data_IF_858095625969
#
_entry.id   IF_858095625969
#
_cell.length_a   1.000
_cell.length_b   1.000
_cell.length_c   1.000
_cell.angle_alpha   90.00
_cell.angle_beta   90.00
_cell.angle_gamma   90.00
#
_symmetry.space_group_name_H-M   'P 1'
#
loop_
_entity.id
_entity.type
_entity.pdbx_description
1 polymer ?
#
# COMPACT_ATOMS: atom_id res chain seq x y z
N UNK A 1 -6.47 -15.03 -15.26
CA UNK A 1 -5.60 -14.76 -14.17
C UNK A 1 -5.95 -13.03 -14.68
N UNK A 2 -6.53 -12.49 -13.18
CA UNK A 2 -6.50 -10.46 -13.48
C UNK A 2 -5.39 -10.03 -13.25
N UNK A 3 -4.42 -9.97 -13.38
CA UNK A 3 -3.26 -8.81 -13.32
C UNK A 3 -3.95 -7.55 -12.64
N UNK A 4 -3.56 -6.90 -12.01
CA UNK A 4 -3.71 -5.61 -11.74
C UNK A 4 -2.15 -4.43 -12.37
N UNK A 5 -2.32 -3.60 -12.83
CA UNK A 5 -1.19 -2.94 -13.61
C UNK A 5 -0.59 -1.90 -12.32
N UNK A 6 0.69 -2.07 -11.90
CA UNK A 6 1.07 -1.21 -10.75
C UNK A 6 2.10 -0.67 -11.43
N UNK A 7 2.24 0.89 -11.60
CA UNK A 7 2.68 1.78 -12.00
C UNK A 7 4.03 1.73 -11.07
N UNK A 8 5.46 1.54 -11.36
CA UNK A 8 6.17 2.17 -10.14
C UNK A 8 6.89 3.42 -10.66
N UNK A 9 6.79 4.59 -9.96
CA UNK A 9 7.26 5.62 -10.31
C UNK A 9 8.68 5.78 -9.89
N UNK A 10 9.93 5.95 -10.19
CA UNK A 10 10.94 6.85 -9.48
C UNK A 10 11.56 8.07 -10.78
N UNK A 11 12.01 9.15 -10.02
CA UNK A 11 12.33 10.11 -10.64
C UNK A 11 12.57 10.27 -11.97
N UNK A 12 13.22 8.92 -12.51
CA UNK A 12 13.83 8.68 -13.94
C UNK A 12 13.23 7.48 -14.48
N UNK A 13 12.65 6.62 -13.83
CA UNK A 13 12.08 5.68 -14.12
C UNK A 13 10.67 5.37 -14.16
N UNK A 14 9.70 5.11 -15.45
CA UNK A 14 8.43 4.92 -15.20
C UNK A 14 8.38 2.94 -15.75
N UNK A 15 7.60 2.37 -14.63
CA UNK A 15 7.72 0.69 -15.05
C UNK A 15 6.02 0.57 -14.60
N UNK A 16 5.45 -0.05 -15.70
CA UNK A 16 4.13 -0.29 -15.10
C UNK A 16 4.37 -1.90 -14.84
N UNK A 17 3.92 -2.25 -14.17
CA UNK A 17 4.42 -3.86 -12.64
C UNK A 17 2.78 -4.57 -13.05
N UNK A 18 3.13 -5.45 -13.37
CA UNK A 18 1.93 -6.71 -13.38
C UNK A 18 1.74 -7.26 -11.89
N UNK A 19 0.68 -7.10 -11.05
CA UNK A 19 0.26 -7.37 -9.75
C UNK A 19 -0.54 -8.34 -9.65
N UNK A 20 -0.24 -9.48 -9.30
CA UNK A 20 -1.23 -10.36 -9.43
C UNK A 20 -1.56 -10.34 -7.21
N UNK A 21 -3.17 -9.92 -7.09
CA UNK A 21 -3.56 -9.99 -5.76
C UNK A 21 -3.94 -10.98 -5.37
N UNK A 22 -4.27 -12.35 -6.20
CA UNK A 22 -4.26 -14.02 -5.42
C UNK A 22 -3.02 -14.28 -4.97
N UNK A 23 -1.64 -13.89 -5.93
CA UNK A 23 -0.30 -14.48 -5.29
C UNK A 23 0.53 -13.74 -4.03
N UNK A 24 0.01 -12.56 -4.15
CA UNK A 24 0.54 -11.62 -3.01
C UNK A 24 1.81 -10.91 -3.40
N UNK A 25 2.35 -11.39 -4.78
CA UNK A 25 3.54 -11.16 -5.63
C UNK A 25 3.14 -10.07 -6.57
N UNK A 26 4.38 -9.60 -7.21
CA UNK A 26 4.80 -8.71 -8.36
C UNK A 26 5.40 -9.97 -9.34
N UNK A 27 5.66 -9.90 -10.64
CA UNK A 27 6.03 -10.39 -11.65
C UNK A 27 6.90 -9.54 -12.66
N UNK A 28 7.73 -9.48 -12.66
CA UNK A 28 8.53 -8.78 -14.20
C UNK A 28 9.50 -9.31 -14.97
N UNK A 29 9.32 -9.64 -15.95
CA UNK A 29 9.85 -9.64 -17.42
C UNK A 29 11.60 -9.34 -17.41
N UNK A 30 12.28 -10.61 -17.51
CA UNK A 30 13.84 -10.17 -17.93
C UNK A 30 13.93 -8.77 -18.93
N UNK A 31 13.19 -8.96 -19.37
CA UNK A 31 13.17 -6.98 -20.05
C UNK A 31 12.87 -6.01 -19.13
N UNK A 32 11.99 -6.10 -18.16
CA UNK A 32 10.84 -5.26 -17.32
C UNK A 32 12.60 -4.58 -16.12
N UNK A 33 13.36 -6.13 -16.29
CA UNK A 33 14.56 -6.15 -15.26
C UNK A 33 14.98 -5.29 -15.51
N UNK A 34 16.15 -5.47 -16.77
CA UNK A 34 16.83 -4.66 -17.85
C UNK A 34 16.56 -2.68 -17.24
N UNK A 35 15.69 -2.81 -18.03
CA UNK A 35 14.75 -1.45 -17.79
C UNK A 35 14.62 -1.18 -16.04
N UNK A 36 14.71 -1.45 -15.57
CA UNK A 36 14.61 -1.19 -13.78
C UNK A 36 15.77 -1.17 -12.98
N UNK A 37 16.72 -1.79 -13.61
CA UNK A 37 18.14 -1.92 -12.72
C UNK A 37 19.11 -1.47 -13.98
N UNK A 38 18.72 -0.47 -15.21
CA UNK A 38 19.44 0.34 -16.13
C UNK A 38 20.80 -0.98 -16.12
N UNK A 39 20.43 -2.32 -16.79
CA UNK A 39 21.48 -3.01 -17.27
C UNK A 39 21.12 -4.08 -18.31
N UNK A 40 22.48 -4.93 -19.36
CA UNK A 40 22.44 -5.62 -20.32
C UNK A 40 21.61 -7.08 -20.07
N UNK A 41 20.58 -6.96 -20.72
CA UNK A 41 20.00 -8.20 -20.39
C UNK A 41 20.74 -9.88 -19.56
N UNK A 42 22.23 -10.05 -20.46
CA UNK A 42 23.27 -10.67 -20.23
C UNK A 42 24.14 -10.72 -18.81
N UNK A 43 23.81 -9.66 -18.34
CA UNK A 43 24.05 -9.27 -16.52
C UNK A 43 23.22 -9.29 -16.01
N UNK A 44 21.95 -8.90 -16.69
CA UNK A 44 20.94 -9.39 -15.57
C UNK A 44 20.65 -11.08 -15.35
N UNK A 45 20.63 -11.45 -16.25
CA UNK A 45 20.05 -13.39 -16.84
C UNK A 45 21.49 -13.78 -16.04
N UNK A 46 22.83 -13.50 -15.56
CA UNK A 46 23.39 -13.95 -15.21
C UNK A 46 23.36 -13.84 -13.69
N UNK A 47 22.89 -12.64 -12.99
CA UNK A 47 22.36 -12.43 -11.57
C UNK A 47 21.74 -13.24 -11.18
N UNK A 48 20.38 -13.39 -12.06
CA UNK A 48 19.56 -14.02 -11.62
C UNK A 48 19.41 -15.40 -11.40
N UNK A 49 20.62 -15.86 -12.37
CA UNK A 49 21.15 -17.44 -11.93
C UNK A 49 21.46 -17.68 -10.09
N UNK A 50 22.28 -16.60 -10.42
CA UNK A 50 22.80 -16.77 -8.93
C UNK A 50 22.02 -16.25 -7.63
N UNK A 51 20.81 -15.10 -7.90
CA UNK A 51 19.83 -14.80 -7.10
C UNK A 51 19.23 -16.45 -6.45
N UNK A 52 19.01 -17.01 -7.73
CA UNK A 52 18.04 -18.21 -6.90
C UNK A 52 18.79 -19.39 -6.68
N UNK A 53 20.73 -19.45 -7.16
CA UNK A 53 21.18 -20.80 -6.09
C UNK A 53 21.49 -20.19 -5.06
N UNK A 54 22.15 -19.42 -5.03
CA UNK A 54 22.05 -18.68 -3.98
C UNK A 54 21.47 -18.85 -2.32
N UNK A 55 20.02 -18.13 -2.76
CA UNK A 55 19.04 -17.99 -1.97
C UNK A 55 18.18 -19.48 -1.98
N UNK A 56 19.00 -20.47 -2.69
CA UNK A 56 18.42 -22.02 -2.73
C UNK A 56 16.62 -21.95 -3.30
N UNK A 57 16.02 -20.63 -3.86
CA UNK A 57 14.49 -20.55 -4.61
C UNK A 57 14.62 -22.10 -5.64
N UNK A 58 13.55 -22.27 -5.34
CA UNK A 58 12.67 -23.19 -6.16
C UNK A 58 12.34 -22.47 -7.20
N UNK A 59 12.81 -23.07 -8.38
CA UNK A 59 12.36 -22.64 -9.91
C UNK A 59 11.12 -22.32 -10.14
N UNK A 60 10.13 -24.01 -9.83
CA UNK A 60 8.51 -23.45 -10.08
C UNK A 60 7.99 -22.68 -9.01
N UNK A 61 7.69 -22.16 -7.99
CA UNK A 61 7.45 -21.03 -7.67
C UNK A 61 8.18 -19.87 -8.06
N UNK A 62 9.32 -19.71 -8.36
CA UNK A 62 9.87 -18.13 -8.65
C UNK A 62 9.93 -17.71 -9.92
N UNK A 63 9.22 -18.81 -10.94
CA UNK A 63 9.73 -18.57 -12.51
C UNK A 63 8.50 -18.64 -12.83
N UNK A 64 7.38 -17.98 -13.68
CA UNK A 64 6.10 -17.99 -14.01
C UNK A 64 6.47 -18.47 -15.85
N UNK A 65 5.99 -18.99 -17.12
CA UNK A 65 6.30 -18.69 -18.17
C UNK A 65 4.93 -18.48 -18.52
N UNK A 66 4.90 -17.28 -19.97
CA UNK A 66 3.68 -16.83 -20.70
C UNK A 66 3.76 -16.96 -21.80
N UNK A 67 2.92 -17.27 -22.86
CA UNK A 67 2.82 -17.21 -24.25
C UNK A 67 2.66 -15.86 -24.21
N UNK A 68 3.58 -14.55 -25.19
CA UNK A 68 3.18 -13.25 -25.32
C UNK A 68 3.20 -13.02 -26.78
N UNK A 69 2.66 -12.53 -27.40
CA UNK A 69 2.33 -12.63 -29.14
C UNK A 69 3.16 -10.90 -29.19
N UNK A 70 4.31 -11.49 -30.00
CA UNK A 70 5.28 -9.90 -30.36
C UNK A 70 4.29 -9.20 -31.76
N UNK A 71 5.23 -8.12 -31.86
CA UNK A 71 4.35 -7.12 -32.83
C UNK A 71 4.61 -8.11 -34.17
N UNK A 72 5.62 -9.19 -34.54
CA UNK A 72 5.71 -9.45 -35.55
C UNK A 72 4.63 -10.28 -35.94
N UNK A 73 3.72 -10.61 -34.82
CA UNK A 73 2.32 -11.70 -35.03
C UNK A 73 2.65 -13.20 -34.05
N UNK A 74 4.43 -13.32 -34.27
CA UNK A 74 4.74 -14.31 -33.67
C UNK A 74 4.96 -14.79 -32.08
N UNK A 75 4.26 -16.04 -31.11
CA UNK A 75 4.04 -16.08 -29.98
C UNK A 75 5.43 -16.81 -29.28
N UNK A 76 5.65 -15.99 -28.44
CA UNK A 76 7.05 -16.38 -27.68
C UNK A 76 7.14 -16.53 -26.13
N UNK A 77 7.69 -17.54 -25.76
CA UNK A 77 7.43 -17.85 -23.99
C UNK A 77 8.72 -16.86 -23.77
N UNK A 78 8.09 -16.29 -22.60
CA UNK A 78 8.39 -14.75 -21.98
C UNK A 78 8.51 -15.56 -20.83
N UNK A 79 9.71 -15.45 -19.60
CA UNK A 79 10.41 -15.95 -18.58
C UNK A 79 9.62 -15.20 -17.16
N UNK A 80 8.70 -15.01 -16.55
CA UNK A 80 8.40 -13.88 -15.43
C UNK A 80 9.34 -14.32 -14.17
N UNK A 81 9.60 -13.15 -13.55
CA UNK A 81 10.16 -13.37 -12.06
C UNK A 81 9.46 -13.15 -10.50
N UNK A 82 9.19 -13.28 -9.91
CA UNK A 82 8.59 -12.84 -8.50
C UNK A 82 9.52 -11.91 -7.85
N UNK A 83 9.05 -11.42 -6.85
CA UNK A 83 9.67 -10.83 -5.41
C UNK A 83 10.54 -11.31 -4.56
N UNK A 84 10.65 -12.39 -5.11
CA UNK A 84 11.61 -13.30 -4.39
C UNK A 84 13.22 -13.19 -5.10
N UNK A 85 12.72 -12.63 -6.16
CA UNK A 85 13.73 -12.86 -7.21
C UNK A 85 14.16 -11.75 -7.43
N UNK A 86 13.42 -10.51 -7.49
CA UNK A 86 13.25 -9.37 -7.69
C UNK A 86 14.12 -8.37 -6.37
N UNK A 87 13.80 -8.56 -5.27
CA UNK A 87 14.10 -7.77 -4.53
C UNK A 87 16.08 -8.28 -3.89
N UNK A 88 16.46 -9.73 -4.11
CA UNK A 88 17.83 -10.09 -4.09
C UNK A 88 18.55 -9.27 -5.22
N UNK A 89 17.98 -9.40 -6.40
CA UNK A 89 18.49 -8.85 -7.58
C UNK A 89 19.26 -7.42 -7.35
N UNK A 90 17.70 -6.61 -7.21
CA UNK A 90 18.26 -5.24 -6.69
C UNK A 90 19.48 -4.73 -5.91
N UNK A 91 19.58 -6.19 -4.59
CA UNK A 91 20.48 -5.30 -3.79
C UNK A 91 22.34 -6.49 -4.06
N UNK A 92 21.89 -6.93 -5.46
CA UNK A 92 22.73 -7.47 -6.40
C UNK A 92 23.80 -7.06 -7.33
N UNK A 93 22.34 -5.78 -8.40
CA UNK A 93 23.13 -5.10 -9.72
C UNK A 93 24.05 -3.95 -8.74
N UNK A 94 24.92 -3.89 -9.73
CA UNK A 94 25.80 -2.59 -9.57
C UNK A 94 25.29 -1.54 -10.29
N UNK A 95 24.47 -0.73 -10.02
CA UNK A 95 23.71 0.23 -11.55
C UNK A 95 24.12 1.59 -10.41
N UNK A 96 23.05 2.87 -11.03
CA UNK A 96 22.75 3.78 -10.69
C UNK A 96 21.30 3.31 -9.89
N UNK A 97 20.71 2.62 -10.77
CA UNK A 97 19.34 2.31 -10.61
C UNK A 97 19.04 1.26 -9.35
N UNK A 98 20.18 0.76 -9.40
CA UNK A 98 20.46 -0.49 -8.29
C UNK A 98 20.53 0.26 -6.97
N UNK A 99 21.27 1.44 -6.80
CA UNK A 99 21.35 2.46 -5.58
C UNK A 99 19.96 2.99 -5.48
N UNK A 100 19.80 3.71 -6.32
CA UNK A 100 18.08 4.17 -6.04
C UNK A 100 17.30 3.32 -5.75
N UNK A 101 17.33 1.98 -6.15
CA UNK A 101 16.00 0.80 -6.03
C UNK A 101 16.39 0.33 -4.53
N UNK A 102 18.06 0.16 -3.65
CA UNK A 102 18.53 0.22 -2.44
C UNK A 102 17.72 1.36 -1.50
N UNK A 103 18.03 2.23 -1.65
CA UNK A 103 17.50 3.38 -0.93
C UNK A 103 16.45 3.80 -0.92
N UNK A 104 15.64 3.20 -1.67
CA UNK A 104 13.61 2.98 -1.67
C UNK A 104 13.61 2.31 -0.84
N UNK A 105 14.11 0.87 -1.04
CA UNK A 105 13.57 -0.25 -0.43
C UNK A 105 14.20 -0.41 1.55
N UNK A 106 15.63 0.28 1.66
CA UNK A 106 15.66 0.91 2.90
C UNK A 106 14.77 1.65 3.56
N UNK A 107 14.18 2.50 2.93
CA UNK A 107 13.29 3.33 3.38
C UNK A 107 12.06 2.85 3.49
N UNK A 108 11.56 2.00 2.81
CA UNK A 108 10.07 1.63 3.01
C UNK A 108 10.43 0.64 4.30
N UNK A 109 11.59 -0.29 4.30
CA UNK A 109 11.82 -1.13 5.77
C UNK A 109 11.76 -0.70 7.15
N UNK A 110 12.62 0.73 6.83
CA UNK A 110 12.63 1.54 8.09
C UNK A 110 11.79 2.25 8.42
N UNK A 111 11.08 2.47 7.53
CA UNK A 111 9.12 3.10 8.22
C UNK A 111 8.63 2.08 8.69
N UNK A 112 8.66 0.99 8.30
CA UNK A 112 7.78 -0.36 8.85
C UNK A 112 8.53 -0.54 9.83
N UNK A 113 9.76 -0.56 10.15
CA UNK A 113 10.35 -0.81 11.37
C UNK A 113 9.90 0.04 12.57
N UNK A 114 9.56 1.33 12.09
CA UNK A 114 9.48 2.51 13.14
C UNK A 114 8.12 2.92 13.74
N UNK A 115 7.77 2.26 12.55
CA UNK A 115 5.99 2.90 12.64
C UNK A 115 4.67 1.72 12.76
N UNK A 116 5.25 0.76 12.23
CA UNK A 116 4.59 -0.53 12.23
C UNK A 116 3.50 -0.61 11.22
N UNK A 117 3.58 0.02 10.37
CA UNK A 117 2.73 -0.05 8.78
C UNK A 117 3.59 0.51 7.55
N UNK A 118 3.55 0.72 6.28
CA UNK A 118 3.54 1.61 4.86
C UNK A 118 2.47 1.50 4.62
N UNK A 119 2.43 2.67 4.11
CA UNK A 119 1.23 3.01 3.32
C UNK A 119 2.30 3.45 1.72
N UNK A 120 1.49 2.22 0.81
CA UNK A 120 2.02 2.78 -0.67
C UNK A 120 0.38 3.75 -1.61
N UNK A 121 1.04 5.21 -1.34
CA UNK A 121 0.57 5.88 -1.76
C UNK A 121 -0.37 5.93 -3.46
N UNK A 122 1.17 4.94 -3.88
CA UNK A 122 1.17 5.31 -5.39
C UNK A 122 -0.02 4.26 -5.57
N UNK A 123 -0.44 3.39 -4.54
CA UNK A 123 -1.29 1.94 -4.80
C UNK A 123 -2.67 2.19 -4.34
N UNK A 124 -3.20 3.51 -4.80
CA UNK A 124 -5.00 3.75 -5.04
C UNK A 124 -5.80 2.54 -4.97
N UNK A 125 -5.76 1.30 -4.90
CA UNK A 125 -6.66 0.55 -5.45
C UNK A 125 -8.31 1.01 -4.84
N UNK A 126 -8.69 2.22 -4.56
CA UNK A 126 -9.87 2.39 -4.49
C UNK A 126 -10.24 1.94 -5.75
N UNK A 127 -11.17 0.84 -5.77
CA UNK A 127 -12.59 0.66 -6.94
C UNK A 127 -13.44 1.64 -6.70
N UNK A 128 -14.18 1.95 -7.10
CA UNK A 128 -15.45 2.56 -6.85
C UNK A 128 -16.41 2.30 -5.80
N UNK A 129 -16.47 1.17 -5.95
CA UNK A 129 -17.05 -0.12 -4.91
C UNK A 129 -16.61 0.31 -3.34
N UNK A 130 -15.28 0.39 -2.90
CA UNK A 130 -14.18 -0.24 -1.78
C UNK A 130 -14.72 1.57 -1.42
N UNK A 131 -14.43 2.72 -2.44
CA UNK A 131 -14.88 4.20 -2.06
C UNK A 131 -16.35 4.57 -1.91
N UNK A 132 -17.17 3.94 -2.23
CA UNK A 132 -18.48 4.15 -1.82
C UNK A 132 -18.75 3.14 -0.11
N UNK A 133 -18.55 2.41 -0.43
CA UNK A 133 -18.19 1.48 0.35
C UNK A 133 -17.81 2.19 1.79
N UNK A 134 -16.63 2.60 2.10
CA UNK A 134 -16.02 3.78 2.42
C UNK A 134 -16.66 5.32 3.21
N UNK A 135 -17.22 5.81 2.26
CA UNK A 135 -18.49 7.08 2.46
C UNK A 135 -19.61 6.58 3.08
N UNK A 136 -20.30 5.07 2.99
CA UNK A 136 -21.18 5.01 3.84
C UNK A 136 -20.81 4.42 4.96
N UNK A 137 -19.49 4.16 5.38
CA UNK A 137 -19.13 4.14 6.41
C UNK A 137 -19.03 5.21 7.68
N UNK A 138 -18.32 5.96 6.98
CA UNK A 138 -17.74 7.45 7.51
C UNK A 138 -19.48 8.51 7.58
N UNK A 139 -20.30 7.94 7.02
CA UNK A 139 -21.71 8.85 6.97
C UNK A 139 -22.43 7.86 8.03
N UNK A 140 -22.71 6.51 8.42
CA UNK A 140 -23.13 5.78 9.45
C UNK A 140 -22.63 6.06 10.51
N UNK A 141 -21.09 6.41 10.73
CA UNK A 141 -20.24 6.42 11.58
C UNK A 141 -20.96 8.16 12.54
N UNK A 142 -20.78 9.29 11.51
CA UNK A 142 -21.61 10.70 11.89
C UNK A 142 -22.44 10.77 12.45
N UNK A 143 -23.83 10.14 11.85
CA UNK A 143 -24.96 9.78 12.19
C UNK A 143 -25.14 8.88 13.68
N UNK A 144 -24.00 7.96 13.99
CA UNK A 144 -24.28 7.50 15.09
C UNK A 144 -23.71 8.39 15.94
N UNK A 145 -22.84 9.10 15.41
CA UNK A 145 -21.96 10.58 16.80
C UNK A 145 -23.05 11.57 17.52
N UNK A 146 -23.75 12.13 16.02
CA UNK A 146 -24.61 12.73 16.58
C UNK A 146 -26.00 12.67 17.61
N UNK A 147 -26.22 11.35 17.14
CA UNK A 147 -27.33 10.21 18.03
C UNK A 147 -26.88 10.60 19.72
N UNK A 148 -25.43 10.25 19.49
CA UNK A 148 -24.95 10.10 20.69
C UNK A 148 -24.67 11.56 21.47
N UNK A 149 -24.29 12.34 21.24
CA UNK A 149 -23.50 13.76 21.42
C UNK A 149 -25.26 14.30 21.51
N UNK A 150 -26.94 14.45 20.95
CA UNK A 150 -27.79 14.64 21.34
C UNK A 150 -28.52 14.16 22.61
N UNK A 151 -28.24 12.08 23.16
CA UNK A 151 -28.27 11.65 23.69
C UNK A 151 -27.77 12.35 25.19
N UNK A 152 -26.26 12.63 25.08
CA UNK A 152 -25.40 13.24 26.22
C UNK A 152 -26.07 14.77 26.43
N UNK A 153 -26.51 15.33 25.55
CA UNK A 153 -27.06 16.82 25.68
C UNK A 153 -28.38 17.02 26.43
N UNK A 154 -29.40 15.44 26.05
CA UNK A 154 -30.26 15.36 26.86
C UNK A 154 -30.11 14.94 28.59
N UNK A 155 -29.17 14.38 28.68
CA UNK A 155 -28.66 13.68 30.07
C UNK A 155 -27.76 14.81 31.26
N UNK A 156 -27.94 16.04 30.11
CA UNK A 156 -26.73 16.98 30.95
C UNK A 156 -28.13 17.70 31.74
N UNK A 157 -29.39 17.92 30.81
CA UNK A 157 -30.85 18.62 31.39
C UNK A 157 -31.23 17.95 32.68
N UNK A 158 -30.88 18.08 33.75
CA UNK A 158 -32.03 17.67 35.03
C UNK A 158 -32.94 18.41 35.45
N UNK A 159 -34.37 17.92 35.65
CA UNK A 159 -35.35 18.33 36.37
C UNK A 159 -34.85 18.50 37.94
N UNK A 160 -35.60 20.16 38.02
CA UNK A 160 -35.37 20.45 39.65
C UNK A 160 -36.74 21.12 39.69
N UNK A 161 -37.10 20.32 41.18
CA UNK A 161 -38.34 21.03 41.15
C UNK A 161 -39.32 21.53 40.15
N UNK A 162 -39.35 20.65 38.92
CA UNK A 162 -40.43 20.67 37.85
C UNK A 162 -40.06 21.39 37.04
N UNK A 163 -38.67 21.87 36.78
CA UNK A 163 -38.52 23.01 36.11
C UNK A 163 -37.35 22.05 35.45
N UNK A 164 -36.81 22.43 33.67
CA UNK A 164 -35.47 21.76 33.09
C UNK A 164 -34.71 22.79 33.74
N UNK A 165 -34.15 22.07 33.67
CA UNK A 165 -32.19 22.73 34.46
C UNK A 165 -31.02 22.29 33.48
N UNK A 166 -30.48 23.52 33.16
CA UNK A 166 -29.03 22.98 32.97
C UNK A 166 -28.19 22.76 34.11
N UNK A 167 -27.34 21.89 34.28
CA UNK A 167 -25.93 21.66 34.99
C UNK A 167 -24.88 22.50 34.88
N UNK A 168 -24.50 23.09 33.48
CA UNK A 168 -23.35 23.79 33.05
C UNK A 168 -23.88 24.92 33.58
N UNK A 169 -25.29 25.48 33.33
CA UNK A 169 -25.12 27.16 33.89
C UNK A 169 -25.34 27.37 35.40
N UNK A 170 -25.71 26.60 35.77
CA UNK A 170 -25.76 26.38 37.43
C UNK A 170 -24.56 26.53 38.24
N UNK A 171 -23.63 25.18 37.52
CA UNK A 171 -22.13 25.39 38.12
C UNK A 171 -21.41 26.77 37.49
N UNK A 172 -22.07 27.28 36.59
CA UNK A 172 -20.82 28.12 36.25
C UNK A 172 -21.33 29.40 36.89
N UNK A 173 -22.61 29.56 37.09
CA UNK A 173 -23.38 30.51 38.07
C UNK A 173 -22.53 30.40 39.81
N UNK A 174 -22.81 29.18 40.35
CA UNK A 174 -22.26 28.93 41.56
C UNK A 174 -20.60 29.58 41.56
N UNK A 175 -19.75 29.27 40.59
CA UNK A 175 -18.23 29.24 40.79
C UNK A 175 -18.20 31.21 40.15
N UNK A 176 -18.68 31.79 39.02
CA UNK A 176 -19.10 33.06 39.82
C UNK A 176 -19.38 33.96 40.11
N UNK A 177 -20.74 33.90 41.44
CA UNK A 177 -21.01 34.14 42.74
C UNK A 177 -20.70 33.58 43.62
N UNK A 178 -19.35 33.52 44.51
CA UNK A 178 -18.80 32.36 45.64
C UNK A 178 -19.74 32.68 46.61
N UNK A 179 -20.33 34.41 46.97
CA UNK A 179 -20.75 34.96 47.97
C UNK A 179 -22.45 34.85 48.42
N UNK A 180 -23.37 34.01 47.82
CA UNK A 180 -24.85 33.59 47.80
C UNK A 180 -25.16 32.33 48.36
#
# INVERSE_FOLDING_TARGET
MKYEIVTFVNDEVRLDVNVSPSEDTVWLSLADMCLLFGRDKSVISRHIKNVILENNLDVNQVVAKNATTGNDGKTYIVSFYNLDVIIPLGYKVHSQNGIMFRKWANSVLKEYLLKGYVINENRTLITNENYVNLINKVDSMDKRLSVIEKANLEKEKVFFDGEMFDAKSFISNIISNPNT
#
